data_IF_898586450349
#
_entry.id   IF_898586450349
#
_cell.length_a   1.000
_cell.length_b   1.000
_cell.length_c   1.000
_cell.angle_alpha   90.00
_cell.angle_beta   90.00
_cell.angle_gamma   90.00
#
_symmetry.space_group_name_H-M   'P 1'
#
loop_
_entity.id
_entity.type
_entity.pdbx_description
1 polymer ?
#
# COMPACT_ATOMS: atom_id res chain seq x y z
N UNK A 1 -0.14 18.69 13.60
CA UNK A 1 -1.24 19.24 13.70
C UNK A 1 -2.44 17.92 13.73
N UNK A 2 -2.87 17.91 14.49
CA UNK A 2 -4.34 16.70 14.22
C UNK A 2 -5.74 17.07 13.36
N UNK A 3 -5.83 16.53 12.51
CA UNK A 3 -7.04 16.64 11.82
C UNK A 3 -7.54 15.37 11.91
N UNK A 4 -8.84 15.18 11.08
CA UNK A 4 -9.62 13.94 10.71
C UNK A 4 -9.93 13.63 12.69
N UNK A 5 -10.51 13.95 13.72
CA UNK A 5 -11.20 13.47 14.64
C UNK A 5 -9.37 12.52 15.74
N UNK A 6 -8.85 13.13 14.72
CA UNK A 6 -7.22 12.07 15.70
C UNK A 6 -7.13 10.96 14.61
N UNK A 7 -7.34 10.73 13.54
CA UNK A 7 -6.99 9.29 12.47
C UNK A 7 -5.75 10.01 11.71
N UNK A 8 -5.80 11.75 11.32
CA UNK A 8 -4.71 11.99 10.88
C UNK A 8 -3.60 13.62 11.21
N UNK A 9 -2.80 12.96 11.37
CA UNK A 9 -1.60 13.76 11.97
C UNK A 9 -0.02 13.71 11.14
N UNK A 10 -0.22 15.34 11.11
CA UNK A 10 0.71 16.12 10.25
C UNK A 10 1.71 16.65 11.40
N UNK A 11 3.03 16.19 10.73
CA UNK A 11 4.37 16.63 11.37
C UNK A 11 5.67 16.72 10.57
N UNK A 12 6.18 17.17 10.57
CA UNK A 12 7.26 17.51 9.61
C UNK A 12 8.13 16.60 8.97
N UNK A 13 8.03 15.13 9.91
CA UNK A 13 8.18 13.87 9.16
C UNK A 13 7.30 13.20 8.02
N UNK A 14 5.95 13.67 8.43
CA UNK A 14 5.05 13.27 7.52
C UNK A 14 4.85 14.05 6.16
N UNK A 15 5.39 15.70 6.29
CA UNK A 15 5.32 16.34 4.82
C UNK A 15 6.56 16.14 4.40
N UNK A 16 7.91 15.78 5.13
CA UNK A 16 8.77 14.99 4.11
C UNK A 16 8.75 13.41 3.16
N UNK A 17 8.39 12.60 3.83
CA UNK A 17 7.41 11.67 3.18
C UNK A 17 6.37 12.23 1.88
N UNK A 18 5.20 12.71 2.25
CA UNK A 18 4.16 13.58 1.44
C UNK A 18 5.14 13.88 0.13
N UNK A 19 5.96 15.29 0.24
CA UNK A 19 6.77 15.83 -0.76
C UNK A 19 7.42 14.88 -1.17
N UNK A 20 8.26 13.99 -1.05
CA UNK A 20 8.99 12.42 -1.93
C UNK A 20 7.76 11.67 -2.51
N UNK A 21 6.98 11.42 -2.28
CA UNK A 21 5.76 10.65 -2.93
C UNK A 21 5.28 12.14 -3.98
N UNK A 22 4.43 12.47 -3.59
CA UNK A 22 4.76 14.29 -4.77
C UNK A 22 5.80 14.08 -5.93
N UNK A 23 6.96 14.31 -5.69
CA UNK A 23 8.50 14.23 -6.51
C UNK A 23 8.42 13.20 -7.32
N UNK A 24 8.35 11.84 -6.51
CA UNK A 24 8.35 11.05 -7.25
C UNK A 24 7.14 10.88 -8.66
N UNK A 25 6.05 11.44 -8.47
CA UNK A 25 4.84 11.20 -9.07
C UNK A 25 5.07 12.37 -10.45
N UNK A 26 5.24 13.14 -10.01
CA UNK A 26 5.47 13.90 -10.88
C UNK A 26 6.79 13.98 -11.86
N UNK A 27 7.83 13.35 -11.55
CA UNK A 27 8.53 12.76 -12.31
C UNK A 27 8.31 11.94 -12.94
N UNK A 28 7.11 10.84 -12.71
CA UNK A 28 6.93 9.78 -13.67
C UNK A 28 5.98 9.87 -14.74
N UNK A 29 5.05 11.01 -14.26
CA UNK A 29 4.22 11.35 -15.36
C UNK A 29 4.98 11.99 -16.84
N UNK A 30 6.10 12.74 -16.90
CA UNK A 30 6.55 13.17 -17.77
C UNK A 30 7.11 11.64 -18.49
N UNK A 31 7.85 10.77 -17.72
CA UNK A 31 8.65 9.68 -18.18
C UNK A 31 7.38 8.50 -19.17
N UNK A 32 6.36 8.72 -18.84
CA UNK A 32 5.84 7.49 -18.95
C UNK A 32 4.79 8.42 -20.16
N UNK A 33 4.75 9.26 -21.06
CA UNK A 33 4.13 10.25 -22.03
C UNK A 33 4.67 9.45 -23.22
N UNK A 34 5.73 9.13 -24.12
CA UNK A 34 6.27 8.32 -24.78
C UNK A 34 5.77 7.02 -24.54
N UNK A 35 5.43 6.31 -23.75
CA UNK A 35 5.20 4.87 -23.48
C UNK A 35 3.60 4.80 -23.74
N UNK A 36 2.77 6.12 -23.23
CA UNK A 36 1.55 5.75 -23.68
C UNK A 36 1.24 6.22 -24.97
N UNK A 37 2.05 7.30 -25.74
CA UNK A 37 1.68 7.13 -26.74
C UNK A 37 2.06 6.59 -27.42
N UNK A 38 3.13 5.71 -27.76
CA UNK A 38 3.51 4.75 -28.71
C UNK A 38 2.76 3.07 -28.21
N UNK A 39 1.67 3.08 -27.37
CA UNK A 39 0.79 1.77 -27.08
C UNK A 39 -0.61 2.57 -27.45
N UNK A 40 -0.91 3.72 -27.57
CA UNK A 40 -1.91 4.27 -28.32
C UNK A 40 -3.13 3.99 -27.69
N UNK A 41 -2.63 3.98 -26.02
CA UNK A 41 -3.69 4.01 -25.13
C UNK A 41 -4.25 5.31 -23.88
N UNK A 42 -5.01 5.43 -23.60
CA UNK A 42 -5.81 6.60 -23.08
C UNK A 42 -5.06 7.36 -21.97
N UNK A 43 -4.09 8.36 -22.39
CA UNK A 43 -3.55 9.26 -21.32
C UNK A 43 -4.39 9.57 -19.99
N UNK A 44 -5.41 9.76 -20.31
CA UNK A 44 -6.41 10.44 -19.00
C UNK A 44 -6.33 8.60 -17.99
N UNK A 45 -6.89 7.92 -18.73
CA UNK A 45 -6.83 6.31 -17.64
C UNK A 45 -5.54 6.86 -16.67
N UNK A 46 -4.14 6.60 -17.74
CA UNK A 46 -2.84 6.48 -16.47
C UNK A 46 -2.84 7.92 -15.93
N UNK A 47 -3.11 8.98 -16.02
CA UNK A 47 -3.39 10.03 -15.16
C UNK A 47 -4.10 9.75 -14.03
N UNK A 48 -5.44 9.03 -13.82
CA UNK A 48 -6.04 9.43 -12.88
C UNK A 48 -5.68 7.89 -11.63
N UNK A 49 -4.85 7.10 -12.25
CA UNK A 49 -4.46 6.03 -11.65
C UNK A 49 -2.68 6.93 -10.90
N UNK A 50 -2.40 7.01 -11.37
CA UNK A 50 -1.11 7.62 -11.10
C UNK A 50 -1.37 8.78 -9.89
N UNK A 51 -2.19 9.64 -10.13
CA UNK A 51 -2.91 10.43 -9.23
C UNK A 51 -3.83 10.12 -7.86
N UNK A 52 -4.63 9.18 -8.44
CA UNK A 52 -5.19 8.08 -7.56
C UNK A 52 -4.12 7.43 -6.22
N UNK A 53 -3.04 6.70 -6.79
CA UNK A 53 -1.90 6.24 -6.32
C UNK A 53 -1.24 7.31 -5.28
N UNK A 54 -1.06 8.30 -6.05
CA UNK A 54 -0.29 9.18 -4.99
C UNK A 54 -1.11 9.73 -3.62
N UNK A 55 -2.51 10.23 -4.33
CA UNK A 55 -3.36 10.70 -2.99
C UNK A 55 -3.43 9.17 -1.71
N UNK A 56 -3.37 7.92 -2.02
CA UNK A 56 -3.39 6.77 -1.47
C UNK A 56 -1.64 7.38 -0.49
N UNK A 57 -1.22 7.13 -1.01
CA UNK A 57 0.41 7.06 -0.57
C UNK A 57 0.57 8.52 0.56
N UNK A 58 -0.25 9.59 -0.02
CA UNK A 58 0.13 10.94 0.68
C UNK A 58 -0.77 10.54 2.28
N UNK A 59 -1.91 10.11 1.96
CA UNK A 59 -3.10 9.16 3.26
C UNK A 59 -2.25 8.75 4.36
N UNK A 60 -1.40 7.54 3.73
CA UNK A 60 -0.46 6.68 4.59
C UNK A 60 0.30 7.37 5.00
N UNK A 61 1.16 8.26 4.65
CA UNK A 61 1.96 9.18 5.26
C UNK A 61 1.76 9.68 6.63
N UNK A 62 -0.15 10.21 6.99
CA UNK A 62 -0.24 10.61 7.95
C UNK A 62 -1.18 10.17 8.63
N UNK A 63 -1.01 8.31 8.54
CA UNK A 63 -2.08 7.63 9.12
C UNK A 63 -1.83 7.29 10.58
N UNK A 64 -3.24 7.57 11.72
CA UNK A 64 -2.61 7.08 12.81
C UNK A 64 -3.89 6.04 13.23
N UNK A 65 -4.19 5.62 12.54
CA UNK A 65 -5.41 4.47 12.90
C UNK A 65 -4.92 3.58 12.03
N UNK A 66 -6.00 2.12 12.52
CA UNK A 66 -5.71 0.86 12.11
C UNK A 66 -6.59 0.98 10.70
N UNK A 67 -7.61 1.66 10.39
CA UNK A 67 -8.42 1.30 9.15
C UNK A 67 -7.49 2.73 8.36
N UNK A 68 -6.91 3.66 8.55
CA UNK A 68 -6.45 4.19 7.13
C UNK A 68 -5.28 3.78 6.93
N UNK A 69 -4.23 3.00 8.09
CA UNK A 69 -3.20 2.38 7.78
C UNK A 69 -3.59 0.64 6.78
N UNK A 70 -4.46 0.48 6.62
CA UNK A 70 -4.95 -0.71 5.84
C UNK A 70 -5.32 0.11 4.50
N UNK A 71 -6.55 0.92 4.56
CA UNK A 71 -6.95 1.68 3.32
C UNK A 71 -6.31 2.35 2.27
N UNK A 72 -5.24 3.11 2.64
CA UNK A 72 -4.34 3.72 2.44
C UNK A 72 -3.47 2.51 1.34
N UNK A 73 -2.86 1.85 1.42
CA UNK A 73 -1.98 1.21 0.89
C UNK A 73 -2.79 0.58 -0.12
N UNK A 74 -4.18 -0.20 -0.16
CA UNK A 74 -4.77 -0.87 -0.73
C UNK A 74 -5.27 0.00 -2.09
N UNK A 75 -5.33 1.32 -1.50
CA UNK A 75 -6.21 2.05 -2.74
C UNK A 75 -4.82 2.43 -3.60
N UNK A 76 -3.37 2.48 -2.94
CA UNK A 76 -2.23 2.17 -3.55
C UNK A 76 -2.32 1.52 -4.18
N UNK A 77 -2.32 0.00 -4.01
CA UNK A 77 -1.85 -0.94 -4.68
C UNK A 77 -3.01 -1.24 -5.54
N UNK A 78 -3.98 -0.96 -5.55
CA UNK A 78 -5.02 -1.21 -6.64
C UNK A 78 -4.71 -0.33 -7.86
N UNK A 79 -4.53 0.53 -7.46
CA UNK A 79 -3.67 1.89 -8.49
C UNK A 79 -2.54 1.02 -9.43
N UNK A 80 -1.68 1.00 -8.67
CA UNK A 80 -0.62 0.11 -9.02
C UNK A 80 -1.10 -1.70 -10.05
N UNK A 81 -1.57 -2.29 -9.93
CA UNK A 81 -2.12 -3.51 -10.27
C UNK A 81 -2.62 -3.06 -11.71
N UNK A 82 -3.66 -1.78 -11.77
CA UNK A 82 -4.22 -1.53 -12.62
C UNK A 82 -3.35 -0.76 -13.68
N UNK A 83 -2.38 -0.24 -13.12
CA UNK A 83 -1.19 -0.05 -14.20
C UNK A 83 -0.63 -1.16 -14.89
N UNK A 84 0.09 -2.14 -14.13
CA UNK A 84 0.73 -2.98 -14.16
C UNK A 84 0.22 -3.56 -15.58
N UNK A 85 -1.42 -3.75 -15.74
CA UNK A 85 -2.19 -4.45 -16.65
C UNK A 85 -3.10 -3.23 -17.36
N UNK A 86 -1.83 -2.13 -17.69
CA UNK A 86 -2.71 -1.06 -18.30
C UNK A 86 -2.75 -1.30 -20.05
N UNK A 87 -1.18 -2.30 -20.48
CA UNK A 87 -1.23 -2.88 -22.50
C UNK A 87 -2.17 -3.86 -21.99
N UNK A 88 -3.55 -3.59 -22.21
CA UNK A 88 -4.69 -4.60 -21.74
C UNK A 88 -4.47 -5.86 -23.23
N UNK A 89 -4.07 -5.57 -24.15
CA UNK A 89 -3.49 -6.42 -25.38
C UNK A 89 -2.41 -7.43 -25.26
N UNK A 90 -1.80 -7.02 -24.35
CA UNK A 90 -0.27 -7.90 -23.70
C UNK A 90 -0.50 -9.13 -22.94
N UNK A 91 -0.43 -10.17 -23.62
CA UNK A 91 -0.80 -11.33 -22.91
C UNK A 91 0.39 -11.54 -21.07
N UNK A 92 1.69 -10.61 -21.51
CA UNK A 92 2.41 -10.56 -20.51
C UNK A 92 1.79 -9.63 -19.12
N UNK A 93 1.34 -8.90 -20.20
CA UNK A 93 0.82 -6.99 -18.68
C UNK A 93 -0.48 -7.78 -18.14
N UNK A 94 -1.16 -8.51 -18.65
CA UNK A 94 -2.08 -9.62 -18.07
C UNK A 94 -1.80 -10.07 -16.92
N UNK A 95 -0.94 -10.99 -17.92
CA UNK A 95 -0.74 -12.12 -16.61
C UNK A 95 0.31 -11.77 -15.49
N UNK A 96 1.11 -10.50 -15.55
CA UNK A 96 1.76 -10.03 -14.46
C UNK A 96 0.80 -8.97 -13.61
N UNK A 97 -0.18 -8.78 -14.34
CA UNK A 97 -1.13 -8.15 -13.56
C UNK A 97 -2.13 -8.91 -12.45
N UNK A 98 -2.21 -10.46 -13.04
CA UNK A 98 -2.93 -10.76 -13.03
C UNK A 98 -2.39 -11.56 -11.10
N UNK A 99 -0.78 -11.77 -11.58
CA UNK A 99 -0.12 -12.40 -10.36
C UNK A 99 0.01 -11.65 -9.30
N UNK A 100 0.25 -10.20 -9.49
CA UNK A 100 0.38 -8.56 -8.84
C UNK A 100 -0.91 -8.36 -7.94
N UNK A 101 -1.84 -8.93 -8.73
CA UNK A 101 -3.15 -8.57 -7.78
C UNK A 101 -3.91 -9.97 -6.71
N UNK A 102 -3.03 -11.27 -6.84
CA UNK A 102 -3.57 -12.17 -6.37
C UNK A 102 -2.66 -12.25 -5.27
N UNK A 103 -1.39 -11.80 -5.38
CA UNK A 103 -0.08 -12.33 -4.35
C UNK A 103 -0.52 -11.10 -2.95
N UNK A 104 -0.68 -9.71 -3.84
CA UNK A 104 -0.97 -8.26 -3.41
C UNK A 104 -2.11 -8.70 -2.41
N UNK A 105 -3.88 -9.16 -2.97
CA UNK A 105 -4.54 -9.42 -2.30
C UNK A 105 -4.54 -10.41 -0.97
N UNK A 106 -3.57 -11.66 -1.14
CA UNK A 106 -3.08 -12.29 -0.05
C UNK A 106 -2.53 -11.94 0.77
N UNK A 107 -1.42 -11.20 0.87
CA UNK A 107 -0.76 -10.13 1.70
C UNK A 107 -1.74 -9.18 2.46
N UNK A 108 -2.60 -8.18 1.52
CA UNK A 108 -3.40 -7.52 2.12
C UNK A 108 -4.35 -8.64 3.34
N UNK A 109 -4.69 -9.51 3.01
CA UNK A 109 -5.84 -10.53 3.64
C UNK A 109 -4.99 -11.25 4.79
N UNK A 110 -3.77 -11.79 4.70
CA UNK A 110 -3.00 -11.67 6.25
C UNK A 110 -2.78 -10.13 7.14
N UNK A 111 -2.21 -9.01 6.27
CA UNK A 111 -2.09 -8.01 6.69
C UNK A 111 -3.58 -7.63 7.72
N UNK A 112 -4.69 -7.48 7.60
CA UNK A 112 -5.59 -7.42 7.92
C UNK A 112 -6.57 -8.70 9.17
N UNK A 113 -5.91 -9.49 8.86
CA UNK A 113 -6.07 -10.60 10.36
C UNK A 113 -4.79 -9.91 11.57
N UNK A 114 -3.98 -9.83 11.19
CA UNK A 114 -3.15 -9.44 12.13
C UNK A 114 -3.74 -7.74 12.77
N UNK A 115 -4.44 -7.38 11.89
CA UNK A 115 -5.08 -6.08 12.61
C UNK A 115 -6.16 -6.14 13.13
N UNK A 116 -7.10 -7.45 13.13
CA UNK A 116 -8.38 -7.92 13.88
C UNK A 116 -7.33 -8.85 15.14
N UNK A 117 -6.56 -9.36 15.39
CA UNK A 117 -5.84 -9.54 16.41
C UNK A 117 -5.37 -8.15 16.76
N UNK A 118 -4.64 -7.14 17.24
CA UNK A 118 -4.40 -6.31 17.54
C UNK A 118 -5.68 -5.45 18.24
N UNK A 119 -7.04 -5.14 16.96
CA UNK A 119 -8.00 -4.56 17.56
C UNK A 119 -8.50 -5.39 18.78
N UNK A 120 -8.71 -6.51 18.60
CA UNK A 120 -9.58 -7.70 19.67
C UNK A 120 -8.61 -7.78 20.62
N UNK A 121 -7.68 -7.10 20.90
CA UNK A 121 -6.61 -7.49 21.92
C UNK A 121 -6.31 -6.13 23.02
N UNK A 122 -7.00 -5.00 22.18
CA UNK A 122 -7.01 -3.15 22.44
C UNK A 122 -8.28 -3.33 23.47
N UNK A 123 -9.39 -3.79 23.28
CA UNK A 123 -10.86 -3.74 23.55
C UNK A 123 -11.55 -2.98 22.35
N UNK A 124 -11.24 -3.28 21.18
CA UNK A 124 -12.10 -2.12 20.29
C UNK A 124 -11.65 -1.17 19.75
N UNK A 125 -10.07 -0.61 20.16
CA UNK A 125 -9.79 0.67 19.98
C UNK A 125 -8.97 0.45 18.61
N UNK A 126 -9.23 1.67 17.58
CA UNK A 126 -8.46 1.45 16.21
C UNK A 126 -7.21 2.87 16.05
N UNK A 127 -7.39 3.44 16.43
CA UNK A 127 -6.09 4.41 16.85
C UNK A 127 -5.07 3.70 17.45
N UNK A 128 -3.92 4.21 17.07
CA UNK A 128 -2.67 3.44 17.44
C UNK A 128 -2.33 3.60 19.29
N UNK A 129 -2.33 4.84 19.44
CA UNK A 129 -1.95 5.06 20.79
C UNK A 129 -3.22 4.36 21.49
N UNK A 130 -4.20 4.91 21.44
CA UNK A 130 -5.29 3.58 22.01
C UNK A 130 -5.27 2.20 22.24
N UNK A 131 -4.57 1.80 21.03
CA UNK A 131 -4.86 0.43 20.98
C UNK A 131 -3.31 -0.17 22.15
N UNK A 132 -2.18 0.82 22.10
CA UNK A 132 -0.52 0.86 23.05
C UNK A 132 -1.51 0.50 24.21
N UNK A 133 -2.68 1.78 24.81
CA UNK A 133 -2.61 1.74 26.07
C UNK A 133 -3.81 0.95 26.59
N UNK A 134 -4.59 0.61 25.31
CA UNK A 134 -5.79 -1.57 25.67
C UNK A 134 -4.55 -2.41 26.13
N UNK A 135 -3.61 -2.20 25.29
CA UNK A 135 -2.44 -3.08 25.39
C UNK A 135 -1.95 -3.73 26.93
N UNK A 136 -1.59 -2.40 27.31
CA UNK A 136 -0.99 -1.85 28.96
C UNK A 136 -1.80 -2.65 29.83
N UNK A 137 -3.49 -1.96 29.86
CA UNK A 137 -4.08 -1.71 30.76
C UNK A 137 -4.61 -3.40 30.47
N UNK A 138 -4.94 -4.44 29.74
CA UNK A 138 -5.14 -5.79 30.00
C UNK A 138 -3.95 -6.35 29.93
N UNK A 139 -3.02 -5.83 30.59
CA UNK A 139 -1.67 -6.69 30.77
C UNK A 139 -0.95 -7.89 29.40
N UNK A 140 -2.00 -7.28 28.59
CA UNK A 140 -1.51 -8.76 27.51
C UNK A 140 -0.32 -8.04 26.20
N UNK A 141 0.14 -7.62 26.67
CA UNK A 141 1.43 -6.66 25.96
C UNK A 141 2.75 -7.85 25.24
N UNK A 142 2.55 -8.93 26.45
CA UNK A 142 3.42 -10.04 26.30
C UNK A 142 2.85 -11.54 26.15
N UNK A 143 1.58 -11.83 25.63
CA UNK A 143 0.86 -12.59 25.16
C UNK A 143 1.48 -13.26 23.99
N UNK A 144 1.32 -14.52 23.48
CA UNK A 144 1.50 -15.14 21.85
C UNK A 144 0.40 -14.48 21.19
N UNK A 145 -0.61 -14.14 21.70
CA UNK A 145 -1.74 -13.65 20.52
C UNK A 145 -1.31 -11.94 19.62
N UNK A 146 -0.32 -11.16 20.73
CA UNK A 146 0.19 -10.08 20.09
C UNK A 146 1.66 -10.23 19.25
N UNK A 147 2.35 -11.56 19.64
CA UNK A 147 4.05 -11.79 18.51
C UNK A 147 2.95 -12.56 17.38
N UNK A 148 1.63 -13.29 17.34
CA UNK A 148 1.31 -14.10 15.90
C UNK A 148 0.36 -12.74 15.56
N UNK A 149 -0.15 -11.53 15.80
CA UNK A 149 -0.30 -10.23 15.25
C UNK A 149 0.55 -9.38 14.03
N UNK A 150 1.76 -9.21 15.43
CA UNK A 150 2.47 -8.82 14.67
C UNK A 150 4.23 -9.20 13.51
N UNK A 151 3.72 -10.70 13.72
CA UNK A 151 4.26 -11.48 12.55
C UNK A 151 3.39 -11.27 11.22
N UNK A 152 2.19 -11.50 11.49
CA UNK A 152 1.24 -10.99 10.44
C UNK A 152 1.36 -9.77 9.99
N UNK A 153 1.38 -8.29 10.89
CA UNK A 153 1.79 -7.42 9.97
C UNK A 153 2.94 -7.37 9.48
N UNK A 154 3.68 -7.88 10.08
CA UNK A 154 5.32 -7.52 9.33
C UNK A 154 5.28 -8.39 8.07
N UNK A 155 4.59 -9.39 7.81
CA UNK A 155 4.74 -10.44 6.53
C UNK A 155 4.12 -9.64 5.42
N UNK A 156 2.31 -9.33 5.52
CA UNK A 156 1.65 -8.39 5.38
C UNK A 156 2.68 -6.90 4.55
N UNK A 157 2.50 -6.47 5.59
CA UNK A 157 3.85 -5.30 4.95
C UNK A 157 5.07 -5.64 4.58
N UNK A 158 5.44 -6.72 4.38
CA UNK A 158 6.46 -7.40 3.80
C UNK A 158 6.74 -7.81 2.22
N UNK A 159 5.45 -7.98 1.89
CA UNK A 159 4.93 -8.34 1.06
C UNK A 159 5.01 -7.51 -0.09
N UNK A 160 4.25 -6.15 0.23
CA UNK A 160 4.38 -4.83 -0.22
C UNK A 160 5.42 -4.12 -0.72
N UNK A 161 6.55 -4.65 0.95
CA UNK A 161 8.03 -3.78 0.09
C UNK A 161 8.91 -5.23 -0.60
N UNK A 162 8.88 -5.69 -0.67
CA UNK A 162 9.49 -6.91 -1.38
C UNK A 162 10.84 -7.22 -1.02
N UNK A 163 11.19 -7.13 0.30
CA UNK A 163 12.12 -7.64 0.20
C UNK A 163 12.46 -9.34 0.11
N UNK A 164 13.72 -9.67 0.57
CA UNK A 164 14.24 -11.46 0.88
C UNK A 164 13.37 -11.83 1.87
N UNK A 165 12.42 -12.78 2.53
CA UNK A 165 12.06 -13.93 0.93
C UNK A 165 10.79 -13.67 -0.02
N UNK A 166 10.09 -12.47 0.38
CA UNK A 166 9.09 -11.92 -0.23
C UNK A 166 8.85 -11.74 -1.59
N UNK A 167 9.96 -11.94 -2.19
CA UNK A 167 10.12 -10.81 -3.57
C UNK A 167 9.92 -11.29 -4.48
N UNK A 168 9.23 -12.68 -4.58
CA UNK A 168 8.96 -13.63 -5.98
C UNK A 168 7.94 -13.00 -7.03
N UNK A 169 7.27 -12.17 -6.59
CA UNK A 169 6.29 -11.59 -7.65
C UNK A 169 6.96 -10.32 -8.18
N UNK A 170 7.99 -9.86 -7.89
CA UNK A 170 8.93 -8.84 -8.25
C UNK A 170 9.86 -8.43 -9.77
N UNK A 171 10.08 -9.44 -9.51
CA UNK A 171 11.05 -9.52 -11.29
C UNK A 171 10.00 -10.10 -12.11
N UNK A 172 9.03 -10.58 -12.23
CA UNK A 172 7.43 -11.24 -13.25
C UNK A 172 6.90 -10.29 -13.55
N UNK A 173 6.69 -9.33 -12.45
CA UNK A 173 5.86 -7.72 -12.46
C UNK A 173 6.38 -6.93 -13.66
N UNK A 174 7.76 -6.59 -12.69
CA UNK A 174 8.41 -5.56 -13.64
C UNK A 174 8.83 -6.00 -15.34
N UNK A 175 9.21 -7.21 -15.46
CA UNK A 175 9.04 -7.86 -17.06
C UNK A 175 8.23 -7.60 -17.34
N UNK A 176 6.88 -7.67 -16.67
CA UNK A 176 5.36 -7.81 -17.82
C UNK A 176 5.01 -6.48 -17.76
N UNK A 177 5.80 -5.40 -16.99
CA UNK A 177 5.39 -3.66 -17.49
C UNK A 177 6.15 -3.53 -18.55
N UNK A 178 6.90 -3.89 -19.79
CA UNK A 178 7.60 -3.53 -20.89
C UNK A 178 7.49 -2.20 -21.13
N UNK A 179 8.33 -1.08 -20.83
CA UNK A 179 8.34 0.01 -21.99
C UNK A 179 8.74 -0.49 -23.43
N UNK A 180 8.55 -0.40 -24.54
CA UNK A 180 8.55 -0.85 -25.76
C UNK A 180 9.73 -0.25 -26.38
N UNK A 181 10.49 -0.55 -26.72
CA UNK A 181 11.09 0.34 -28.17
C UNK A 181 10.56 -0.30 -29.38
#
# INVERSE_FOLDING_TARGET
>A
MISFSGNFQTNNFNEIFQFLILLCSTLCIPLSVEYIECTEMAITEFLLFVLTATLGGMFLCGANDLITIFVAPECFSLCSYLLSGYTKKDVRSNEATTKYLLMGGASSSILVHGFSWLYGSSGGEIELQEIVNGLINTQMYNSPGISIALIFITVGIGFKLSPAPSHQWTPDVYEGVRFVR
#
